data_IF_993475991466
#
_entry.id   IF_993475991466
#
_cell.length_a   1.000
_cell.length_b   1.000
_cell.length_c   1.000
_cell.angle_alpha   90.00
_cell.angle_beta   90.00
_cell.angle_gamma   90.00
#
_symmetry.space_group_name_H-M   'P 1'
#
loop_
_entity.id
_entity.type
_entity.pdbx_description
1 polymer ?
#
# COMPACT_ATOMS: atom_id res chain seq x y z
N UNK A 1 -27.72 8.42 74.17
CA UNK A 1 -26.61 8.17 73.31
C UNK A 1 -26.85 7.41 71.71
N UNK A 2 -27.09 7.62 70.93
CA UNK A 2 -27.02 7.11 69.23
C UNK A 2 -26.01 7.10 68.37
N UNK A 3 -24.99 6.14 68.39
CA UNK A 3 -23.76 6.62 67.50
C UNK A 3 -24.17 6.14 66.02
N UNK A 4 -24.15 7.50 65.14
CA UNK A 4 -23.99 7.29 63.68
C UNK A 4 -23.05 7.20 62.71
N UNK A 5 -22.59 5.86 62.47
CA UNK A 5 -21.76 5.37 61.70
C UNK A 5 -21.85 6.33 60.23
N UNK A 6 -21.29 7.28 59.79
CA UNK A 6 -21.04 8.00 58.57
C UNK A 6 -20.63 6.85 57.79
N UNK A 7 -21.06 5.78 56.86
CA UNK A 7 -20.07 5.20 55.77
C UNK A 7 -20.19 6.30 54.22
N UNK A 8 -18.64 6.74 54.48
CA UNK A 8 -18.51 7.23 53.06
C UNK A 8 -18.21 6.56 51.80
N UNK A 9 -19.16 6.31 50.97
CA UNK A 9 -18.91 5.86 49.55
C UNK A 9 -18.32 6.20 48.63
N UNK A 10 -16.59 5.85 48.35
CA UNK A 10 -15.99 6.75 47.52
C UNK A 10 -16.36 6.19 46.23
N UNK A 11 -16.55 6.96 45.04
CA UNK A 11 -17.07 6.69 43.53
C UNK A 11 -15.72 6.77 43.20
N UNK A 12 -15.29 5.35 42.47
CA UNK A 12 -14.09 5.04 41.72
C UNK A 12 -14.43 5.70 40.87
N UNK A 13 -13.71 6.57 40.11
CA UNK A 13 -13.46 6.69 38.67
C UNK A 13 -12.68 5.88 37.95
N UNK A 14 -13.15 5.22 36.94
CA UNK A 14 -12.38 4.29 36.00
C UNK A 14 -12.30 5.54 34.60
N UNK A 15 -11.20 5.72 34.96
CA UNK A 15 -10.85 6.42 33.19
C UNK A 15 -10.11 5.45 32.58
N UNK A 16 -11.21 5.01 31.42
CA UNK A 16 -10.31 4.18 30.72
C UNK A 16 -9.53 4.61 29.36
N UNK A 17 -7.88 4.65 29.26
CA UNK A 17 -6.93 5.14 28.40
C UNK A 17 -7.04 4.73 27.78
N UNK A 18 -7.77 4.53 26.01
CA UNK A 18 -7.84 3.95 24.81
C UNK A 18 -6.43 4.10 24.38
N UNK A 19 -5.70 3.63 25.03
CA UNK A 19 -4.53 2.96 24.05
C UNK A 19 -4.51 2.58 22.74
N UNK A 20 -4.27 3.74 21.53
CA UNK A 20 -4.49 3.41 19.88
C UNK A 20 -2.83 2.94 20.50
N UNK A 21 -2.91 1.31 20.03
CA UNK A 21 -1.83 0.72 19.59
C UNK A 21 -1.55 1.21 18.33
N UNK A 22 -0.93 2.07 17.21
CA UNK A 22 -0.69 1.69 16.25
C UNK A 22 0.56 1.04 15.69
N UNK A 23 0.27 0.06 15.63
CA UNK A 23 1.00 -1.46 15.24
C UNK A 23 1.84 -0.82 14.42
N UNK A 24 3.61 -0.43 14.86
CA UNK A 24 4.63 -0.32 13.68
C UNK A 24 4.86 -1.28 13.02
N UNK A 25 4.82 -0.74 11.67
CA UNK A 25 4.99 -2.24 10.61
C UNK A 25 6.39 -2.37 10.70
N UNK A 26 6.96 -3.02 11.88
CA UNK A 26 8.25 -3.90 12.39
C UNK A 26 8.06 -5.16 12.27
N UNK A 27 9.01 -5.80 10.70
CA UNK A 27 9.17 -6.98 10.57
C UNK A 27 9.75 -7.28 9.19
N UNK A 28 10.00 -6.80 8.27
CA UNK A 28 10.40 -6.58 7.13
C UNK A 28 11.15 -5.15 6.79
N UNK A 29 12.19 -5.56 6.17
CA UNK A 29 13.37 -4.62 5.69
C UNK A 29 12.19 -4.01 4.30
N UNK A 30 11.80 -3.05 4.19
CA UNK A 30 11.27 -2.45 3.37
C UNK A 30 11.99 -2.33 2.21
N UNK A 31 12.12 -1.60 0.46
CA UNK A 31 12.52 -0.91 0.00
C UNK A 31 12.13 0.51 0.21
N UNK A 32 10.92 0.59 0.22
CA UNK A 32 10.06 2.10 0.22
C UNK A 32 8.17 1.19 1.09
N UNK A 33 8.01 2.49 2.12
CA UNK A 33 6.65 1.92 2.31
C UNK A 33 5.54 3.56 2.67
N UNK A 34 4.67 3.68 1.55
CA UNK A 34 3.61 4.82 1.76
C UNK A 34 2.40 4.52 1.54
N UNK A 35 2.17 5.56 2.50
CA UNK A 35 0.87 5.02 3.85
C UNK A 35 -0.29 6.25 3.17
N UNK A 36 0.22 7.47 2.50
CA UNK A 36 0.18 8.28 1.84
C UNK A 36 -1.08 9.03 3.10
N UNK A 37 -0.90 8.94 4.46
CA UNK A 37 -1.36 9.79 5.39
C UNK A 37 -0.66 10.77 5.42
N UNK A 38 0.07 11.36 5.30
CA UNK A 38 0.72 12.89 6.09
C UNK A 38 0.39 13.53 4.45
N UNK A 39 -0.89 14.50 4.15
CA UNK A 39 -1.38 15.37 3.62
C UNK A 39 -0.55 16.57 3.02
N UNK A 40 0.89 16.87 4.05
CA UNK A 40 1.29 17.61 3.22
C UNK A 40 2.78 17.39 2.54
N UNK A 41 2.85 15.85 2.86
CA UNK A 41 3.99 15.02 1.60
C UNK A 41 3.05 13.58 1.56
N UNK A 42 2.58 13.75 0.88
CA UNK A 42 1.94 12.19 0.26
C UNK A 42 2.69 11.58 0.03
N UNK A 43 3.73 11.60 -0.79
CA UNK A 43 4.67 10.81 -1.16
C UNK A 43 5.83 10.17 -0.18
N UNK A 44 5.57 10.76 1.05
CA UNK A 44 6.61 10.13 2.42
C UNK A 44 6.42 8.69 2.57
N UNK A 45 8.14 8.45 2.54
CA UNK A 45 8.24 6.99 3.17
C UNK A 45 8.46 6.73 4.59
N UNK A 46 7.37 6.09 4.79
CA UNK A 46 7.27 5.44 6.16
C UNK A 46 8.63 4.50 6.80
N UNK A 47 9.22 3.81 6.01
CA UNK A 47 10.06 2.86 6.50
C UNK A 47 11.18 3.30 6.61
N UNK A 48 11.76 4.40 7.03
CA UNK A 48 12.54 4.74 7.38
C UNK A 48 13.99 4.75 6.44
N UNK A 49 13.93 4.85 5.57
CA UNK A 49 15.01 5.00 4.21
C UNK A 49 14.68 5.94 3.56
N UNK A 50 13.60 6.72 3.26
CA UNK A 50 13.81 8.02 2.98
C UNK A 50 13.83 8.43 1.38
N UNK A 51 13.38 6.91 1.01
CA UNK A 51 13.01 6.09 -0.61
C UNK A 51 11.20 7.44 -1.15
N UNK A 52 10.98 7.90 -0.65
CA UNK A 52 10.33 9.24 -0.83
C UNK A 52 9.53 8.86 -2.55
N UNK A 53 8.17 8.91 -2.19
CA UNK A 53 7.55 9.12 -4.11
C UNK A 53 7.26 10.31 -4.67
N UNK A 54 6.80 10.69 -5.32
CA UNK A 54 6.51 12.22 -5.78
C UNK A 54 4.50 11.64 -6.65
N UNK A 55 3.87 12.51 -6.09
CA UNK A 55 2.89 12.41 -6.94
C UNK A 55 3.43 13.07 -8.57
N UNK A 56 3.17 12.73 -9.45
CA UNK A 56 3.40 13.13 -11.16
C UNK A 56 1.64 13.22 -11.96
N UNK A 57 1.79 14.14 -12.71
CA UNK A 57 0.52 13.79 -14.14
C UNK A 57 -0.66 14.06 -12.70
N UNK A 58 -1.86 13.52 -13.62
CA UNK A 58 -2.95 13.47 -12.72
C UNK A 58 -3.13 13.00 -11.31
N UNK A 59 -2.03 12.89 -10.96
CA UNK A 59 -2.44 12.21 -9.58
C UNK A 59 -2.89 12.84 -8.06
N UNK A 60 -3.67 12.78 -7.69
CA UNK A 60 -3.79 13.51 -6.65
C UNK A 60 -4.48 13.08 -5.33
N UNK A 61 -3.69 13.77 -3.99
CA UNK A 61 -3.82 13.24 -2.49
C UNK A 61 -5.41 13.06 -2.59
N UNK A 62 -6.14 12.06 -1.84
CA UNK A 62 -7.19 12.20 -1.26
C UNK A 62 -7.43 11.72 -0.05
N UNK A 63 -8.25 12.22 1.13
CA UNK A 63 -8.60 11.50 2.48
C UNK A 63 -9.18 10.75 2.77
N UNK A 64 -9.42 9.92 2.05
CA UNK A 64 -10.88 8.59 2.27
C UNK A 64 -9.94 7.37 1.00
N UNK A 65 -8.82 7.31 1.49
CA UNK A 65 -8.16 5.94 1.29
C UNK A 65 -8.74 4.58 1.80
N UNK A 66 -8.07 3.31 1.80
CA UNK A 66 -8.32 2.46 2.61
C UNK A 66 -7.87 2.96 4.29
N UNK A 67 -6.77 3.27 4.34
CA UNK A 67 -6.93 3.39 5.93
C UNK A 67 -5.90 4.41 6.49
N UNK A 68 -6.85 5.64 5.83
CA UNK A 68 -6.74 7.13 5.89
C UNK A 68 -6.50 7.74 4.98
N UNK A 69 -5.21 8.80 4.16
CA UNK A 69 -5.00 9.00 3.28
C UNK A 69 -4.66 8.35 1.60
N UNK A 70 -4.77 8.39 0.78
CA UNK A 70 -4.50 7.66 -0.48
C UNK A 70 -4.16 9.18 -1.88
N UNK A 71 -3.74 8.12 -2.99
CA UNK A 71 -3.77 8.64 -4.29
C UNK A 71 -5.15 8.48 -5.56
N UNK A 72 -5.59 9.43 -5.33
CA UNK A 72 -6.62 8.77 -6.70
C UNK A 72 -5.68 9.57 -8.32
N UNK A 73 -5.84 8.43 -9.00
CA UNK A 73 -4.94 8.33 -10.65
C UNK A 73 -6.15 8.67 -11.07
N UNK A 74 -5.77 9.52 -12.24
CA UNK A 74 -7.01 10.16 -13.47
C UNK A 74 -7.19 8.96 -14.54
N UNK A 75 -6.47 8.26 -14.53
CA UNK A 75 -6.31 6.97 -15.81
C UNK A 75 -5.96 7.24 -16.85
N UNK A 76 -5.13 8.58 -17.02
CA UNK A 76 -4.17 8.95 -17.78
C UNK A 76 -2.83 9.18 -17.79
N UNK A 77 -2.00 10.32 -16.90
CA UNK A 77 -0.94 10.09 -16.17
C UNK A 77 -0.36 9.96 -14.98
N UNK A 78 -1.40 10.13 -14.29
CA UNK A 78 -1.39 10.08 -12.97
C UNK A 78 -0.25 8.85 -12.44
N UNK A 79 0.52 9.18 -11.40
CA UNK A 79 0.98 7.79 -11.28
C UNK A 79 1.70 8.43 -10.03
N UNK A 80 2.42 7.72 -9.17
CA UNK A 80 3.54 8.19 -7.94
C UNK A 80 4.49 7.51 -8.32
N UNK A 81 5.91 8.12 -8.47
CA UNK A 81 6.77 7.99 -9.01
C UNK A 81 8.23 7.47 -7.47
N UNK A 82 8.77 6.95 -7.50
CA UNK A 82 9.79 6.57 -6.76
C UNK A 82 11.05 6.60 -7.43
N UNK A 83 12.40 6.96 -7.28
CA UNK A 83 13.49 7.05 -7.37
C UNK A 83 13.73 6.29 -6.62
N UNK A 84 14.28 4.63 -6.34
CA UNK A 84 14.87 3.83 -5.75
C UNK A 84 16.03 2.68 -6.32
N UNK A 85 16.84 2.23 -5.52
CA UNK A 85 17.41 0.86 -6.19
C UNK A 85 16.75 -0.51 -6.00
N UNK A 86 16.11 -1.15 -6.56
CA UNK A 86 14.71 -1.98 -6.74
C UNK A 86 15.43 -2.99 -6.60
N UNK A 87 15.44 -4.58 -5.55
CA UNK A 87 15.66 -5.39 -5.50
C UNK A 87 15.63 -6.57 -6.98
N UNK A 88 16.56 -7.57 -7.53
CA UNK A 88 16.42 -8.23 -8.32
C UNK A 88 15.96 -9.59 -7.90
N UNK A 89 15.63 -9.79 -6.86
CA UNK A 89 15.62 -11.14 -6.26
C UNK A 89 15.06 -11.14 -4.91
N UNK A 90 14.03 -11.90 -4.64
CA UNK A 90 13.46 -11.94 -2.81
C UNK A 90 12.38 -10.96 -2.66
N UNK A 91 11.57 -10.44 -3.31
CA UNK A 91 11.14 -9.21 -2.99
C UNK A 91 9.53 -9.30 -2.84
N UNK A 92 8.65 -8.53 -1.87
CA UNK A 92 7.23 -8.17 -2.17
C UNK A 92 6.78 -7.04 -2.72
N UNK A 93 5.82 -6.76 -3.07
CA UNK A 93 5.15 -5.55 -4.19
C UNK A 93 3.48 -5.52 -3.34
N UNK A 94 3.18 -4.46 -2.18
CA UNK A 94 2.08 -4.70 -1.33
C UNK A 94 1.47 -3.28 -2.05
N UNK A 95 0.43 -3.69 -2.42
CA UNK A 95 -0.68 -2.64 -2.53
C UNK A 95 -2.18 -2.78 -2.45
N UNK A 96 -2.89 -1.48 -1.81
CA UNK A 96 -4.50 -1.53 -1.53
C UNK A 96 -4.89 -0.66 -3.14
N UNK A 97 -5.71 -1.38 -3.47
CA UNK A 97 -6.39 -0.78 -4.98
C UNK A 97 -7.66 -0.72 -4.84
N UNK A 98 -8.55 0.41 -5.45
CA UNK A 98 -10.19 0.45 -5.60
C UNK A 98 -10.12 1.00 -6.96
N UNK A 99 -10.58 0.05 -7.97
CA UNK A 99 -11.19 0.49 -9.44
C UNK A 99 -12.60 -0.40 -9.66
N UNK A 100 -13.02 -0.14 -11.23
CA UNK A 100 -13.99 -0.66 -11.31
C UNK A 100 -14.01 -0.38 -12.90
N UNK A 101 -12.22 -0.23 -13.22
CA UNK A 101 -11.57 -0.60 -14.85
C UNK A 101 -10.82 -2.08 -14.72
N UNK A 102 -11.27 -2.43 -15.70
CA UNK A 102 -10.49 -3.81 -15.79
C UNK A 102 -9.17 -4.11 -16.24
N UNK A 103 -8.73 -2.51 -17.47
CA UNK A 103 -7.47 -2.38 -17.85
C UNK A 103 -6.89 -1.07 -16.99
N UNK A 104 -5.79 -1.30 -16.16
CA UNK A 104 -5.30 -0.20 -15.27
C UNK A 104 -3.82 -0.90 -15.08
N UNK A 105 -2.78 0.41 -15.22
CA UNK A 105 -1.57 0.08 -14.40
C UNK A 105 -1.27 0.11 -13.09
N UNK A 106 -0.91 -0.61 -11.94
CA UNK A 106 -0.54 -0.78 -11.05
C UNK A 106 0.86 -0.35 -10.70
N UNK A 107 1.88 -1.36 -11.14
CA UNK A 107 3.08 -0.66 -10.95
C UNK A 107 4.23 -1.08 -12.07
N UNK A 108 5.08 -0.24 -11.72
CA UNK A 108 6.31 -0.79 -13.46
C UNK A 108 7.77 -0.45 -12.45
N UNK A 109 8.67 -0.97 -13.27
CA UNK A 109 9.76 -0.81 -12.63
C UNK A 109 10.38 -0.25 -14.06
N UNK A 110 10.63 1.27 -14.30
CA UNK A 110 11.11 1.86 -15.74
C UNK A 110 12.87 2.41 -15.23
N UNK A 111 13.14 2.21 -16.50
CA UNK A 111 14.40 3.01 -16.71
C UNK A 111 14.29 4.40 -16.89
N UNK A 112 15.15 5.58 -16.05
CA UNK A 112 14.57 6.94 -16.66
C UNK A 112 12.92 7.31 -16.25
N UNK A 113 12.71 8.74 -16.70
CA UNK A 113 11.63 9.25 -16.08
C UNK A 113 10.32 8.26 -17.67
N UNK A 114 9.02 8.00 -17.01
CA UNK A 114 8.33 7.29 -17.68
C UNK A 114 8.85 6.04 -18.78
N UNK A 115 9.83 5.50 -18.36
CA UNK A 115 10.30 4.38 -18.97
C UNK A 115 11.58 4.77 -20.45
N UNK A 116 12.12 5.71 -20.58
CA UNK A 116 12.91 6.47 -21.66
C UNK A 116 13.98 5.33 -22.02
N UNK A 117 14.50 5.11 -20.37
CA UNK A 117 16.02 4.16 -21.03
C UNK A 117 15.40 2.67 -20.51
N UNK A 118 14.15 2.10 -20.86
CA UNK A 118 13.71 0.90 -20.76
C UNK A 118 12.74 0.62 -19.27
N UNK A 119 11.99 -0.66 -19.70
CA UNK A 119 11.12 -1.17 -18.50
C UNK A 119 11.38 -2.95 -18.46
N UNK A 120 10.99 -3.31 -16.75
CA UNK A 120 11.17 -4.29 -16.66
C UNK A 120 9.96 -5.44 -16.02
N UNK A 121 9.83 -5.34 -14.65
CA UNK A 121 8.85 -5.23 -13.87
C UNK A 121 7.48 -4.87 -14.26
N UNK A 122 6.56 -5.46 -14.64
CA UNK A 122 4.63 -4.85 -14.76
C UNK A 122 3.62 -5.94 -14.18
N UNK A 123 3.26 -4.94 -13.21
CA UNK A 123 2.08 -5.42 -12.57
C UNK A 123 0.60 -4.47 -13.10
N UNK A 124 -0.19 -5.24 -13.48
CA UNK A 124 -1.30 -4.52 -13.99
C UNK A 124 -2.79 -4.99 -14.20
N UNK A 125 -3.47 -4.87 -14.00
CA UNK A 125 -5.10 -5.42 -14.66
C UNK A 125 -5.03 -5.48 -16.18
N UNK A 126 -5.51 -7.14 -16.23
CA UNK A 126 -6.38 -6.94 -17.65
C UNK A 126 -7.49 -7.58 -17.46
N UNK A 127 -8.92 -7.53 -17.94
CA UNK A 127 -9.80 -7.57 -17.80
C UNK A 127 -10.51 -8.37 -16.16
N UNK A 128 -9.76 -7.26 -15.68
CA UNK A 128 -10.08 -7.21 -13.66
C UNK A 128 -8.85 -8.03 -13.21
N UNK A 129 -8.59 -9.50 -14.08
CA UNK A 129 -7.43 -9.70 -13.48
C UNK A 129 -5.91 -9.38 -13.11
N UNK A 130 -5.54 -9.62 -11.98
CA UNK A 130 -4.10 -9.36 -11.87
C UNK A 130 -3.15 -9.91 -13.07
N UNK A 131 -2.23 -9.34 -13.65
CA UNK A 131 -1.16 -9.89 -14.12
C UNK A 131 -0.13 -9.20 -14.00
N UNK A 132 1.06 -9.75 -14.05
CA UNK A 132 2.36 -10.11 -13.57
C UNK A 132 2.98 -10.05 -14.96
N UNK A 133 4.37 -9.56 -14.98
CA UNK A 133 5.57 -10.03 -16.06
C UNK A 133 6.95 -9.46 -15.89
N UNK A 134 7.83 -9.76 -16.15
CA UNK A 134 9.01 -9.57 -16.07
C UNK A 134 9.91 -9.80 -17.67
N UNK A 135 10.70 -8.24 -17.39
CA UNK A 135 11.76 -8.56 -19.04
C UNK A 135 12.52 -8.63 -19.04
N UNK A 136 13.35 -9.96 -20.45
CA UNK A 136 12.54 -10.64 -20.98
C UNK A 136 11.86 -12.00 -20.76
N UNK A 137 11.30 -11.83 -19.86
CA UNK A 137 10.44 -12.95 -18.66
C UNK A 137 9.56 -13.76 -18.63
N UNK A 138 8.76 -14.53 -17.83
CA UNK A 138 7.50 -15.30 -17.84
C UNK A 138 6.74 -14.02 -17.47
N UNK A 139 5.18 -14.58 -18.20
CA UNK A 139 3.91 -13.45 -17.96
C UNK A 139 2.99 -14.44 -17.49
N UNK A 140 2.21 -13.89 -16.46
CA UNK A 140 1.14 -14.86 -16.25
C UNK A 140 0.21 -13.59 -15.30
N UNK A 141 -0.96 -14.35 -15.36
CA UNK A 141 -2.40 -13.47 -14.10
C UNK A 141 -3.27 -14.53 -13.22
N UNK A 142 -3.40 -13.69 -12.19
CA UNK A 142 -4.66 -14.50 -11.37
C UNK A 142 -5.85 -14.83 -11.99
N UNK A 143 -6.85 -15.87 -11.72
CA UNK A 143 -8.19 -16.07 -11.92
C UNK A 143 -9.05 -14.88 -11.04
N UNK A 144 -8.48 -14.21 -9.87
CA UNK A 144 -8.95 -13.53 -9.26
C UNK A 144 -10.06 -11.61 -10.12
N UNK A 145 -10.77 -11.77 -10.06
CA UNK A 145 -11.48 -10.40 -11.00
C UNK A 145 -11.18 -9.39 -9.43
N UNK A 146 -10.76 -8.06 -9.26
CA UNK A 146 -10.38 -6.96 -8.36
C UNK A 146 -10.79 -5.92 -8.85
N UNK A 147 -11.40 -5.54 -10.43
CA UNK A 147 -11.88 -4.33 -10.44
C UNK A 147 -13.63 -4.38 -10.48
N UNK A 148 -13.89 -4.59 -8.89
CA UNK A 148 -15.55 -4.56 -8.50
C UNK A 148 -15.74 -3.02 -8.19
N UNK A 149 -15.03 -2.13 -8.23
CA UNK A 149 -15.23 -0.75 -7.30
C UNK A 149 -15.06 -0.97 -5.57
N UNK A 150 -14.00 -1.98 -5.00
CA UNK A 150 -13.93 -2.40 -3.92
C UNK A 150 -12.61 -2.41 -3.51
N UNK A 151 -12.65 -2.40 -2.18
CA UNK A 151 -10.77 -2.15 -1.95
C UNK A 151 -10.47 -3.43 -1.55
N UNK A 152 -9.01 -4.03 -2.32
CA UNK A 152 -8.48 -5.14 -1.96
C UNK A 152 -6.70 -4.74 -1.92
N UNK A 153 -6.60 -5.91 -1.27
CA UNK A 153 -5.43 -5.66 -1.09
C UNK A 153 -4.41 -7.21 -2.14
N UNK A 154 -3.40 -6.69 -2.87
CA UNK A 154 -2.70 -7.40 -3.36
C UNK A 154 -1.27 -7.35 -3.13
N UNK A 155 -0.70 -8.59 -2.65
CA UNK A 155 0.68 -8.74 -2.40
C UNK A 155 1.20 -9.58 -3.25
N UNK A 156 2.34 -9.56 -4.14
CA UNK A 156 3.14 -10.22 -5.19
C UNK A 156 4.23 -10.39 -4.31
N UNK A 157 4.77 -11.76 -4.50
CA UNK A 157 6.03 -11.90 -3.81
C UNK A 157 6.50 -12.93 -4.89
N UNK A 158 8.49 -12.36 -5.05
CA UNK A 158 8.92 -13.38 -6.14
C UNK A 158 9.99 -13.99 -4.94
N UNK A 159 10.10 -15.51 -5.08
CA UNK A 159 11.80 -15.46 -4.52
C UNK A 159 12.40 -16.59 -4.74
N UNK A 160 13.72 -16.69 -4.54
CA UNK A 160 14.53 -17.20 -5.14
C UNK A 160 14.31 -19.01 -5.51
N UNK A 161 14.53 -19.59 -6.01
CA UNK A 161 14.04 -20.88 -5.96
C UNK A 161 12.92 -21.50 -6.30
N UNK A 162 11.94 -20.57 -5.68
CA UNK A 162 10.22 -20.59 -5.35
C UNK A 162 9.16 -20.08 -6.23
N UNK A 163 10.10 -19.36 -7.23
CA UNK A 163 9.25 -18.31 -8.46
C UNK A 163 8.24 -17.20 -7.41
N UNK A 164 7.07 -17.29 -8.42
CA UNK A 164 6.39 -16.19 -7.67
C UNK A 164 5.12 -16.28 -7.58
N UNK A 165 4.56 -15.54 -6.65
CA UNK A 165 2.70 -16.17 -6.36
C UNK A 165 2.43 -14.21 -6.03
N UNK A 166 1.09 -14.55 -6.22
CA UNK A 166 0.32 -13.48 -5.84
C UNK A 166 -0.94 -14.12 -4.60
N UNK A 167 -1.28 -13.23 -3.69
CA UNK A 167 -2.30 -13.05 -2.91
C UNK A 167 -3.04 -11.69 -2.34
N UNK A 168 -4.41 -11.90 -2.61
CA UNK A 168 -5.08 -11.45 -3.11
C UNK A 168 -6.44 -10.81 -1.53
N UNK A 169 -6.34 -10.22 -1.00
CA UNK A 169 -7.10 -10.21 0.10
C UNK A 169 -6.61 -10.63 1.53
N UNK A 170 -5.37 -11.49 1.29
CA UNK A 170 -5.17 -12.64 2.52
C UNK A 170 -4.76 -14.01 2.10
#
# INVERSE_FOLDING_TARGET
MKNFTLVLLALGLVMIFGVAVQAKVTGLPHVYNLTFNDQGNPGKDSSENGNNGELKGGAKWVANGYSGGGVQLDGNDGHVEVVVDVPEKNFTMGVWIKTDSGDVGIYSVLDGVAGAGGHDRHFFLKDGKINFRTWKGPAWATDRNVADGKWHHIALVAKDGAGQTAYVDG
#
